data_IF_892939488705
#
_entry.id   IF_892939488705
#
_cell.length_a   1.000
_cell.length_b   1.000
_cell.length_c   1.000
_cell.angle_alpha   90.00
_cell.angle_beta   90.00
_cell.angle_gamma   90.00
#
_symmetry.space_group_name_H-M   'P 1'
#
loop_
_entity.id
_entity.type
_entity.pdbx_description
1 polymer ?
#
# COMPACT_ATOMS: atom_id res chain seq x y z
N UNK A 1 -19.41 -8.82 -22.25
CA UNK A 1 -19.44 -8.56 -21.22
C UNK A 1 -18.50 -7.78 -20.26
N UNK A 2 -18.62 -6.58 -19.86
CA UNK A 2 -17.64 -5.98 -19.13
C UNK A 2 -17.06 -6.43 -18.06
N UNK A 3 -15.89 -7.05 -18.02
CA UNK A 3 -15.19 -7.34 -16.70
C UNK A 3 -15.26 -6.41 -15.95
N UNK A 4 -15.51 -6.89 -14.39
CA UNK A 4 -15.24 -5.46 -13.55
C UNK A 4 -13.97 -4.96 -13.21
N UNK A 5 -13.69 -3.72 -13.07
CA UNK A 5 -12.44 -3.01 -13.26
C UNK A 5 -11.30 -3.74 -12.11
N UNK A 6 -11.99 -3.97 -11.04
CA UNK A 6 -11.52 -4.40 -9.81
C UNK A 6 -12.08 -5.58 -9.66
N UNK A 7 -11.29 -6.52 -9.07
CA UNK A 7 -11.52 -7.83 -8.62
C UNK A 7 -11.03 -8.11 -7.19
N UNK A 8 -11.86 -8.62 -6.21
CA UNK A 8 -11.35 -9.04 -4.98
C UNK A 8 -11.67 -10.60 -4.58
N UNK A 9 -10.40 -10.70 -4.14
CA UNK A 9 -10.14 -12.80 -4.24
C UNK A 9 -10.04 -12.75 -2.53
N UNK A 10 -11.03 -13.96 -2.18
CA UNK A 10 -10.69 -14.00 -0.68
C UNK A 10 -10.40 -15.33 -0.24
N UNK A 11 -9.05 -16.15 0.04
CA UNK A 11 -8.63 -16.88 0.91
C UNK A 11 -8.10 -17.31 1.87
N UNK A 12 -8.62 -17.76 2.90
CA UNK A 12 -8.83 -17.77 4.30
C UNK A 12 -8.62 -16.46 4.77
N UNK A 13 -7.80 -16.10 5.40
CA UNK A 13 -7.72 -14.51 6.42
C UNK A 13 -6.86 -13.65 5.54
N UNK A 14 -6.54 -14.04 3.82
CA UNK A 14 -5.90 -13.24 3.12
C UNK A 14 -7.11 -12.84 1.85
N UNK A 15 -7.15 -11.36 1.24
CA UNK A 15 -7.77 -10.92 0.41
C UNK A 15 -6.54 -10.64 -0.72
N UNK A 16 -6.85 -10.58 -1.75
CA UNK A 16 -5.91 -10.15 -3.17
C UNK A 16 -7.02 -8.98 -4.01
N UNK A 17 -6.73 -7.96 -3.87
CA UNK A 17 -7.24 -7.01 -4.71
C UNK A 17 -6.33 -6.54 -5.84
N UNK A 18 -7.01 -6.83 -7.01
CA UNK A 18 -6.67 -6.64 -8.04
C UNK A 18 -7.50 -5.53 -9.37
N UNK A 19 -6.10 -4.82 -9.59
CA UNK A 19 -6.47 -3.79 -10.90
C UNK A 19 -6.74 -4.50 -12.11
N UNK A 20 -8.02 -4.53 -12.75
CA UNK A 20 -8.59 -5.82 -13.94
C UNK A 20 -8.23 -4.89 -14.86
N UNK A 21 -7.44 -4.33 -15.60
CA UNK A 21 -7.64 -3.58 -16.89
C UNK A 21 -6.54 -3.70 -17.59
N UNK A 22 -5.62 -5.08 -17.75
CA UNK A 22 -4.16 -5.23 -18.44
C UNK A 22 -4.21 -4.86 -19.78
N UNK A 23 -5.22 -4.47 -20.77
CA UNK A 23 -4.70 -4.31 -21.83
C UNK A 23 -4.28 -2.76 -22.29
N UNK A 24 -4.37 -2.04 -20.78
CA UNK A 24 -4.38 -0.75 -20.81
C UNK A 24 -3.35 -0.30 -19.61
N UNK A 25 -2.81 -1.42 -19.69
CA UNK A 25 -1.58 -1.62 -17.99
C UNK A 25 -2.00 -1.00 -16.70
N UNK A 26 -3.58 -1.76 -16.75
CA UNK A 26 -4.00 -0.96 -15.65
C UNK A 26 -4.56 0.24 -15.26
N UNK A 27 -4.29 1.16 -16.52
CA UNK A 27 -4.70 2.80 -15.59
C UNK A 27 -5.76 3.27 -15.71
N UNK A 28 -5.99 4.14 -14.69
CA UNK A 28 -7.19 4.16 -13.55
C UNK A 28 -8.17 5.17 -14.31
N UNK A 29 -8.93 4.62 -14.94
CA UNK A 29 -10.41 5.07 -15.37
C UNK A 29 -11.00 5.84 -14.25
N UNK A 30 -12.46 6.26 -14.34
CA UNK A 30 -13.28 6.15 -13.23
C UNK A 30 -14.55 5.55 -12.90
N UNK A 31 -13.94 3.94 -14.17
CA UNK A 31 -14.90 2.90 -13.22
C UNK A 31 -13.69 2.43 -12.21
N UNK A 32 -12.68 2.12 -12.50
CA UNK A 32 -11.29 1.48 -11.70
C UNK A 32 -11.41 2.32 -10.43
N UNK A 33 -11.44 3.55 -10.26
CA UNK A 33 -11.14 4.65 -9.23
C UNK A 33 -12.20 4.57 -8.35
N UNK A 34 -13.63 3.72 -8.91
CA UNK A 34 -15.02 4.15 -7.89
C UNK A 34 -14.61 2.57 -7.52
N UNK A 35 -14.31 1.50 -8.66
CA UNK A 35 -14.62 -0.07 -7.89
C UNK A 35 -13.18 -0.26 -6.85
N UNK A 36 -12.34 0.29 -7.11
CA UNK A 36 -10.91 0.57 -6.56
C UNK A 36 -11.47 1.06 -4.78
N UNK A 37 -12.31 1.88 -4.57
CA UNK A 37 -13.25 2.42 -3.73
C UNK A 37 -14.21 1.63 -2.60
N UNK A 38 -14.78 1.12 -3.49
CA UNK A 38 -15.76 0.11 -3.13
C UNK A 38 -14.99 -1.05 -2.10
N UNK A 39 -14.21 -1.62 -2.99
CA UNK A 39 -13.13 -2.56 -2.68
C UNK A 39 -12.44 -2.66 -1.04
N UNK A 40 -11.57 -0.79 -1.47
CA UNK A 40 -11.11 -1.08 0.07
C UNK A 40 -12.04 -0.36 0.79
N UNK A 41 -12.77 -0.17 0.90
CA UNK A 41 -14.19 0.26 2.20
C UNK A 41 -14.89 -0.99 2.64
N UNK A 42 -14.87 -2.12 1.59
CA UNK A 42 -15.54 -2.94 2.44
C UNK A 42 -14.64 -3.79 2.91
N UNK A 43 -13.20 -3.92 2.22
CA UNK A 43 -12.00 -4.61 2.97
C UNK A 43 -11.30 -4.21 4.59
N UNK A 44 -11.35 -2.65 4.15
CA UNK A 44 -11.19 -2.15 5.55
C UNK A 44 -12.28 -2.19 7.17
N UNK A 45 -13.25 -2.69 6.55
CA UNK A 45 -14.36 -3.45 7.76
C UNK A 45 -14.41 -4.99 7.93
N UNK A 46 -14.18 -5.74 7.01
CA UNK A 46 -13.94 -6.72 7.08
C UNK A 46 -12.95 -7.35 8.12
N UNK A 47 -13.92 -7.74 8.94
CA UNK A 47 -12.69 -8.47 10.35
C UNK A 47 -12.24 -10.07 10.14
N UNK A 48 -12.75 -10.88 8.76
CA UNK A 48 -11.89 -11.75 8.64
C UNK A 48 -10.96 -12.10 7.61
N UNK A 49 -10.79 -10.86 7.22
CA UNK A 49 -9.34 -10.42 6.50
C UNK A 49 -8.42 -9.62 7.28
N UNK A 50 -6.92 -10.62 7.28
CA UNK A 50 -5.96 -10.10 8.09
C UNK A 50 -4.70 -8.97 7.67
N UNK A 51 -5.09 -9.62 6.61
CA UNK A 51 -3.86 -9.40 5.37
C UNK A 51 -4.54 -8.61 3.47
N UNK A 52 -4.19 -7.75 3.14
CA UNK A 52 -4.76 -7.33 1.99
C UNK A 52 -3.68 -7.34 0.90
N UNK A 53 -3.65 -8.24 -0.36
CA UNK A 53 -2.65 -7.79 -1.33
C UNK A 53 -3.27 -7.48 -1.98
N UNK A 54 -2.40 -6.11 -2.83
CA UNK A 54 -2.39 -5.25 -4.36
C UNK A 54 -2.00 -5.26 -4.97
N UNK A 55 -2.57 -5.91 -6.37
CA UNK A 55 -1.43 -6.22 -7.04
C UNK A 55 -2.57 -5.27 -8.70
N UNK A 56 -1.97 -5.54 -10.09
CA UNK A 56 -2.24 -5.34 -11.12
C UNK A 56 -2.54 -6.58 -12.08
N UNK A 57 -3.68 -6.70 -12.38
CA UNK A 57 -3.53 -8.00 -13.90
C UNK A 57 -2.91 -8.25 -14.96
N UNK A 58 -2.03 -9.27 -15.34
CA UNK A 58 -1.06 -9.26 -16.90
C UNK A 58 0.20 -8.25 -16.21
N UNK A 59 0.70 -7.85 -16.98
CA UNK A 59 2.38 -7.85 -16.38
C UNK A 59 2.74 -6.42 -15.89
N UNK A 60 1.77 -5.90 -15.65
CA UNK A 60 1.95 -3.93 -15.27
C UNK A 60 1.17 -4.04 -13.85
N UNK A 61 1.66 -3.42 -13.36
CA UNK A 61 0.54 -2.72 -11.73
C UNK A 61 -0.17 -1.80 -12.13
N UNK A 62 0.19 -0.41 -12.80
CA UNK A 62 -0.16 0.36 -13.19
C UNK A 62 0.10 1.88 -13.68
N UNK A 63 -0.18 2.05 -14.63
CA UNK A 63 0.27 3.10 -15.81
C UNK A 63 -0.20 4.19 -15.46
N UNK A 64 -0.59 4.60 -14.22
CA UNK A 64 -1.52 6.16 -13.79
C UNK A 64 -2.51 6.33 -14.40
N UNK A 65 -2.70 7.64 -14.55
CA UNK A 65 -4.34 7.96 -15.04
C UNK A 65 -4.74 7.76 -16.45
N UNK A 66 -6.21 7.40 -16.75
CA UNK A 66 -6.07 7.03 -17.94
C UNK A 66 -5.97 8.06 -18.75
N UNK A 67 -5.46 8.70 -19.59
CA UNK A 67 -5.74 9.48 -20.86
C UNK A 67 -6.48 9.87 -20.91
N UNK A 68 -7.93 9.07 -20.98
CA UNK A 68 -8.81 9.86 -22.07
C UNK A 68 -9.17 10.56 -20.75
N UNK A 69 -9.15 10.85 -19.10
CA UNK A 69 -10.03 11.72 -18.44
C UNK A 69 -9.27 12.98 -18.94
N UNK A 70 -8.22 12.83 -19.25
CA UNK A 70 -7.44 14.71 -19.82
C UNK A 70 -8.08 15.25 -20.74
N UNK A 71 -8.98 14.33 -21.78
CA UNK A 71 -9.45 14.52 -22.90
C UNK A 71 -11.06 15.94 -22.85
N UNK A 72 -11.39 15.46 -21.23
CA UNK A 72 -12.69 16.23 -21.43
C UNK A 72 -12.73 17.50 -20.41
N UNK A 73 -12.92 18.75 -21.05
CA UNK A 73 -13.36 20.20 -20.35
C UNK A 73 -13.79 19.98 -18.89
N UNK A 74 -13.42 19.63 -17.99
CA UNK A 74 -13.81 19.61 -16.65
C UNK A 74 -13.57 20.73 -15.90
N UNK A 75 -14.37 21.31 -15.27
CA UNK A 75 -14.30 22.58 -14.17
C UNK A 75 -13.13 22.32 -13.21
N UNK A 76 -12.65 23.42 -12.74
CA UNK A 76 -11.27 23.13 -11.76
C UNK A 76 -12.08 22.45 -10.13
N UNK A 77 -13.36 22.93 -9.84
CA UNK A 77 -14.09 22.58 -8.47
C UNK A 77 -14.51 21.18 -8.99
N UNK A 78 -14.91 20.49 -10.04
CA UNK A 78 -15.18 18.99 -10.06
C UNK A 78 -13.70 17.92 -10.01
N UNK A 79 -12.86 18.74 -10.24
CA UNK A 79 -11.55 18.76 -10.77
C UNK A 79 -10.88 17.95 -9.11
N UNK A 80 -11.16 19.57 -8.12
CA UNK A 80 -11.44 19.23 -6.65
C UNK A 80 -11.50 18.19 -5.71
N UNK A 81 -12.76 18.18 -6.42
CA UNK A 81 -13.90 17.10 -5.88
C UNK A 81 -13.44 15.94 -6.01
N UNK A 82 -13.07 14.86 -7.38
CA UNK A 82 -12.30 14.20 -8.02
C UNK A 82 -11.56 13.31 -7.56
N UNK A 83 -10.16 14.72 -7.09
CA UNK A 83 -9.37 14.35 -6.06
C UNK A 83 -9.41 14.29 -4.79
N UNK A 84 -10.36 14.95 -3.91
CA UNK A 84 -10.56 14.27 -3.01
C UNK A 84 -11.22 12.86 -2.99
N UNK A 85 -11.55 12.73 -4.25
CA UNK A 85 -12.65 11.03 -4.12
C UNK A 85 -10.98 9.92 -3.50
N UNK A 86 -9.83 10.77 -4.64
CA UNK A 86 -8.64 9.49 -4.70
C UNK A 86 -8.05 9.81 -3.43
N UNK A 87 -7.72 10.79 -2.86
CA UNK A 87 -7.22 11.03 -1.35
C UNK A 87 -8.07 9.93 0.09
N UNK A 88 -9.94 10.09 -0.40
CA UNK A 88 -9.88 9.04 0.27
C UNK A 88 -9.50 7.34 0.55
N UNK A 89 -9.21 6.81 -0.93
CA UNK A 89 -8.47 5.38 -1.03
C UNK A 89 -7.05 5.33 -0.09
N UNK A 90 -6.21 6.69 -1.02
CA UNK A 90 -4.60 6.66 0.06
C UNK A 90 -5.43 6.69 1.20
N UNK A 91 -5.99 7.51 1.94
CA UNK A 91 -6.83 7.17 3.57
C UNK A 91 -7.01 6.22 4.26
N UNK A 92 -7.90 5.60 3.55
CA UNK A 92 -8.63 4.43 3.37
C UNK A 92 -7.21 3.34 3.39
N UNK A 93 -6.40 3.04 3.00
CA UNK A 93 -5.46 1.61 2.56
C UNK A 93 -4.01 2.26 3.96
N UNK A 94 -3.85 3.68 4.47
CA UNK A 94 -3.67 4.22 5.60
C UNK A 94 -4.12 3.86 6.53
N UNK A 95 -5.53 3.72 6.76
CA UNK A 95 -5.77 3.62 8.11
C UNK A 95 -6.69 2.40 8.46
N UNK A 96 -6.87 1.53 7.06
CA UNK A 96 -7.37 0.25 7.72
C UNK A 96 -6.43 -0.92 8.39
N UNK A 97 -7.22 -1.49 8.96
CA UNK A 97 -6.65 -2.43 10.56
C UNK A 97 -5.69 -3.29 9.71
N UNK A 98 -6.13 -3.76 8.77
CA UNK A 98 -5.17 -4.70 7.80
C UNK A 98 -3.92 -4.13 7.13
N UNK A 99 -2.79 -4.80 7.74
CA UNK A 99 -1.42 -4.77 6.72
C UNK A 99 -1.69 -4.87 5.41
N UNK A 100 -1.35 -4.14 4.53
CA UNK A 100 -1.51 -4.04 2.85
C UNK A 100 -0.11 -4.02 2.21
N UNK A 101 -0.34 -5.26 1.55
CA UNK A 101 0.94 -5.33 0.72
C UNK A 101 0.41 -5.18 -1.04
N UNK A 102 1.79 -4.50 -1.28
CA UNK A 102 1.67 -4.48 -3.10
C UNK A 102 2.46 -5.33 -3.40
N UNK A 103 2.11 -5.61 -4.70
CA UNK A 103 2.98 -6.93 -5.22
C UNK A 103 3.60 -5.59 -6.51
N UNK A 104 4.60 -5.21 -6.81
CA UNK A 104 4.51 -4.42 -7.99
C UNK A 104 5.15 -5.21 -9.00
N UNK A 105 4.82 -5.55 -10.43
CA UNK A 105 5.13 -5.91 -11.63
C UNK A 105 5.04 -4.82 -12.85
N UNK A 106 6.50 -5.10 -13.28
CA UNK A 106 6.13 -4.42 -14.42
C UNK A 106 5.96 -1.97 -14.51
N UNK A 107 4.96 -1.76 -14.66
CA UNK A 107 5.01 -0.36 -14.83
C UNK A 107 4.48 0.30 -13.73
N UNK A 108 5.03 0.68 -12.64
CA UNK A 108 4.16 1.82 -11.73
C UNK A 108 4.20 3.12 -11.95
N UNK A 109 3.51 4.06 -12.56
CA UNK A 109 3.62 5.61 -12.98
C UNK A 109 2.60 6.18 -12.58
N UNK A 110 2.79 7.82 -12.18
CA UNK A 110 2.15 8.59 -11.83
C UNK A 110 1.37 8.05 -10.35
N UNK A 111 0.18 8.57 -10.63
CA UNK A 111 -1.25 7.78 -9.55
C UNK A 111 -0.99 6.22 -9.41
N UNK A 112 -0.62 5.30 -10.13
CA UNK A 112 -0.25 4.19 -10.13
C UNK A 112 0.87 4.14 -9.32
N UNK A 113 1.78 4.77 -9.11
CA UNK A 113 3.43 4.55 -8.86
C UNK A 113 2.94 5.07 -7.11
N UNK A 114 2.29 6.19 -7.04
CA UNK A 114 1.87 6.72 -5.32
C UNK A 114 0.57 5.61 -4.55
N UNK A 115 -0.04 5.14 -5.44
CA UNK A 115 -1.16 4.10 -4.85
C UNK A 115 -0.20 2.99 -4.30
N UNK A 116 1.16 3.02 -5.24
CA UNK A 116 1.79 1.54 -4.17
C UNK A 116 2.43 1.83 -3.23
N UNK A 117 2.78 3.02 -3.07
CA UNK A 117 3.79 3.23 -2.21
C UNK A 117 2.42 4.05 -1.00
N UNK A 118 1.36 4.00 -1.40
CA UNK A 118 0.08 3.96 0.19
C UNK A 118 -0.15 2.44 0.80
N UNK A 119 0.72 1.60 0.29
CA UNK A 119 0.83 0.31 1.21
C UNK A 119 2.04 0.34 1.74
N UNK A 120 2.18 -0.51 3.25
CA UNK A 120 2.53 -0.53 4.28
C UNK A 120 3.75 -1.27 3.73
N UNK A 121 3.35 -2.22 2.46
CA UNK A 121 4.67 -3.35 1.91
C UNK A 121 4.61 -3.05 0.78
N UNK A 122 5.83 -2.46 -0.42
CA UNK A 122 5.78 -2.67 -1.46
C UNK A 122 7.14 -3.81 -1.72
N UNK A 123 6.53 -5.11 -2.66
CA UNK A 123 7.60 -5.70 -3.12
C UNK A 123 7.77 -5.85 -4.65
N UNK A 124 8.77 -5.47 -5.13
CA UNK A 124 9.13 -5.06 -6.37
C UNK A 124 9.63 -5.95 -7.08
N UNK A 125 9.48 -6.27 -7.88
CA UNK A 125 10.23 -6.97 -9.31
C UNK A 125 11.47 -5.90 -9.89
N UNK A 126 12.56 -6.76 -9.70
CA UNK A 126 14.30 -6.04 -9.98
C UNK A 126 13.63 -5.19 -11.18
N UNK A 127 13.24 -5.71 -12.01
CA UNK A 127 12.54 -5.15 -13.69
C UNK A 127 11.71 -4.00 -13.44
N UNK A 128 10.85 -3.96 -12.26
CA UNK A 128 9.60 -3.44 -12.74
C UNK A 128 10.53 -1.68 -12.53
N UNK A 129 9.27 -1.13 -12.72
CA UNK A 129 9.94 0.34 -13.35
C UNK A 129 9.09 0.97 -13.28
N UNK A 130 9.24 2.37 -11.68
CA UNK A 130 8.80 3.22 -11.40
C UNK A 130 9.14 4.47 -12.03
N UNK A 131 8.07 5.30 -12.11
CA UNK A 131 7.93 7.08 -12.47
C UNK A 131 7.13 7.91 -11.73
N UNK A 132 7.79 9.04 -11.46
CA UNK A 132 6.73 10.28 -10.81
C UNK A 132 6.82 11.23 -12.22
N UNK A 133 5.97 10.54 -13.00
CA UNK A 133 6.01 10.98 -14.46
C UNK A 133 5.42 13.09 -14.01
N UNK A 134 4.61 12.66 -13.13
CA UNK A 134 4.01 14.50 -13.08
C UNK A 134 4.13 15.61 -14.00
N UNK A 135 5.64 15.37 -13.43
CA UNK A 135 6.77 17.19 -13.81
C UNK A 135 5.68 17.21 -15.39
N UNK A 136 6.72 15.68 -16.45
CA UNK A 136 6.86 15.82 -17.57
C UNK A 136 5.81 16.18 -18.13
N UNK A 137 4.46 15.69 -17.89
CA UNK A 137 3.07 15.49 -17.91
C UNK A 137 2.55 17.57 -17.52
N UNK A 138 3.09 18.22 -16.94
CA UNK A 138 2.81 19.52 -16.29
C UNK A 138 1.87 19.68 -15.46
N UNK A 139 1.52 18.17 -14.80
CA UNK A 139 1.16 18.39 -13.03
C UNK A 139 1.77 18.22 -11.90
N UNK A 140 1.51 18.10 -10.82
CA UNK A 140 2.09 17.94 -9.23
C UNK A 140 1.57 16.22 -9.17
N UNK A 141 2.36 16.17 -8.07
CA UNK A 141 2.18 14.51 -7.74
C UNK A 141 0.71 14.62 -7.10
N UNK A 142 0.40 13.40 -7.03
CA UNK A 142 -1.36 12.94 -6.66
C UNK A 142 -1.16 11.89 -5.92
N UNK A 143 -2.18 11.29 -5.07
CA UNK A 143 -2.23 10.20 -4.61
C UNK A 143 -1.60 9.63 -3.31
N UNK A 144 -0.72 11.23 -2.31
CA UNK A 144 -0.16 11.41 -1.36
C UNK A 144 1.70 11.48 -1.82
N UNK A 145 1.85 11.11 -2.72
CA UNK A 145 2.98 11.25 -3.25
C UNK A 145 4.35 12.31 -2.75
N UNK A 146 3.53 13.61 -2.34
CA UNK A 146 4.29 14.52 -1.36
C UNK A 146 4.33 14.23 -0.22
N UNK A 147 3.61 13.12 0.57
CA UNK A 147 3.63 13.03 1.61
C UNK A 147 5.01 11.24 2.01
N UNK A 148 4.60 10.41 0.85
CA UNK A 148 5.52 9.04 0.99
C UNK A 148 7.03 9.19 0.56
N UNK A 149 7.02 9.85 -0.63
CA UNK A 149 8.24 10.27 -1.03
C UNK A 149 9.48 11.24 -0.02
N UNK A 150 9.11 11.96 0.56
CA UNK A 150 10.18 12.72 1.49
C UNK A 150 10.00 11.93 2.83
N UNK A 151 9.35 10.78 2.97
CA UNK A 151 8.90 9.91 4.11
C UNK A 151 9.79 8.66 4.16
N UNK A 152 9.75 8.23 2.56
CA UNK A 152 10.49 7.17 2.71
C UNK A 152 12.04 6.99 2.11
N UNK A 153 12.22 8.26 1.09
CA UNK A 153 13.95 8.08 0.33
C UNK A 153 14.41 10.17 0.69
N UNK A 154 14.19 10.30 1.77
CA UNK A 154 14.47 11.81 2.23
C UNK A 154 14.48 12.86 1.22
N UNK A 155 14.29 14.31 1.65
CA UNK A 155 13.89 15.32 0.89
C UNK A 155 14.66 15.74 -0.81
N UNK A 156 16.10 15.23 -0.51
CA UNK A 156 16.53 15.24 -1.85
C UNK A 156 16.48 14.47 -2.52
N UNK A 157 16.68 13.06 -2.55
CA UNK A 157 16.02 11.70 -3.25
C UNK A 157 14.27 12.26 -3.62
N UNK A 158 13.60 12.48 -3.16
CA UNK A 158 12.28 12.80 -3.34
C UNK A 158 12.53 13.96 -4.23
N UNK A 159 12.96 15.13 -3.92
CA UNK A 159 13.55 16.37 -5.39
C UNK A 159 13.41 15.97 -6.30
N UNK A 160 14.58 14.42 -6.31
CA UNK A 160 15.28 14.37 -7.81
C UNK A 160 13.98 13.25 -8.57
N UNK A 161 13.24 12.43 -7.81
CA UNK A 161 12.75 11.50 -8.65
C UNK A 161 11.19 12.48 -8.89
N UNK A 162 10.46 13.63 -7.84
CA UNK A 162 9.52 14.09 -8.29
C UNK A 162 9.56 15.67 -9.55
N UNK A 163 11.05 15.87 -9.51
CA UNK A 163 11.21 17.28 -10.25
C UNK A 163 11.81 16.93 -11.83
N UNK A 164 12.52 15.63 -11.74
CA UNK A 164 13.14 15.40 -12.61
C UNK A 164 12.24 14.32 -13.76
N UNK A 165 11.30 13.19 -12.92
CA UNK A 165 10.25 12.72 -13.25
C UNK A 165 11.50 11.83 -14.31
N UNK A 166 12.17 11.31 -13.74
CA UNK A 166 12.89 10.05 -14.31
C UNK A 166 12.29 8.71 -13.86
N UNK A 167 12.90 7.48 -14.48
CA UNK A 167 12.35 7.01 -14.33
C UNK A 167 13.37 5.70 -13.61
N UNK A 168 13.08 4.66 -12.89
CA UNK A 168 14.17 4.17 -12.08
C UNK A 168 13.27 2.22 -12.14
N UNK A 169 14.14 1.65 -11.75
CA UNK A 169 14.25 0.23 -11.77
C UNK A 169 13.82 -0.34 -10.22
N UNK A 170 12.65 -1.55 -10.12
CA UNK A 170 12.58 -1.64 -8.72
C UNK A 170 13.58 -1.93 -7.88
N UNK A 171 14.81 -2.53 -8.18
CA UNK A 171 16.58 -2.93 -6.99
C UNK A 171 16.96 -1.35 -7.14
N UNK A 172 16.73 -0.22 -8.14
CA UNK A 172 16.91 0.84 -7.55
C UNK A 172 16.14 1.59 -6.47
N UNK A 173 14.80 0.95 -6.89
CA UNK A 173 14.06 1.45 -5.91
C UNK A 173 13.89 0.87 -4.39
N UNK A 174 14.10 -0.16 -4.14
CA UNK A 174 14.87 -1.36 -2.98
C UNK A 174 16.00 -0.14 -2.21
N UNK A 175 16.75 -0.42 -3.24
CA UNK A 175 18.43 0.20 -2.40
C UNK A 175 18.46 1.47 -2.32
N UNK A 176 17.48 2.20 -2.54
CA UNK A 176 17.03 4.17 -1.63
C UNK A 176 16.11 3.84 -0.82
N UNK A 177 15.44 2.68 -0.68
CA UNK A 177 14.49 2.53 0.56
C UNK A 177 12.90 2.94 0.11
N UNK A 178 12.76 3.12 -1.09
CA UNK A 178 11.09 3.82 -2.10
C UNK A 178 10.28 2.72 -1.49
N UNK A 179 10.89 1.23 -1.60
CA UNK A 179 10.25 -0.19 -1.60
C UNK A 179 11.02 -1.07 -0.88
N UNK A 180 10.09 -1.84 0.02
CA UNK A 180 10.37 -2.74 1.29
C UNK A 180 11.49 -3.59 0.82
N UNK A 181 11.15 -4.05 -0.51
CA UNK A 181 11.91 -5.24 -1.38
C UNK A 181 11.93 -5.02 -2.30
N UNK A 182 13.21 -5.59 -2.99
CA UNK A 182 13.03 -6.31 -4.62
C UNK A 182 13.34 -7.17 -4.88
N UNK A 183 13.28 -8.24 -5.82
CA UNK A 183 12.83 -9.71 -6.12
C UNK A 183 13.63 -9.89 -7.75
N UNK A 184 14.07 -11.06 -8.23
CA UNK A 184 13.33 -11.39 -9.69
C UNK A 184 12.34 -11.81 -9.85
N UNK A 185 11.46 -11.55 -10.94
CA UNK A 185 10.54 -11.23 -11.13
C UNK A 185 9.39 -12.76 -10.74
N UNK A 186 10.71 -13.69 -11.18
CA UNK A 186 9.78 -15.45 -11.19
C UNK A 186 9.95 -15.56 -9.32
N UNK A 187 10.44 -14.40 -8.69
CA UNK A 187 9.95 -14.98 -7.23
C UNK A 187 9.24 -13.95 -6.73
N UNK A 188 8.61 -12.95 -7.42
CA UNK A 188 8.24 -11.93 -6.75
C UNK A 188 6.89 -12.48 -6.14
N UNK A 189 5.43 -13.76 -6.69
CA UNK A 189 4.59 -13.90 -6.43
C UNK A 189 4.94 -14.68 -4.98
N UNK A 190 5.92 -15.39 -4.95
CA UNK A 190 6.24 -16.30 -3.77
C UNK A 190 6.80 -15.39 -2.68
N UNK A 191 7.73 -14.16 -2.91
CA UNK A 191 8.07 -13.30 -1.70
C UNK A 191 6.78 -12.85 -1.54
N UNK A 192 5.91 -12.35 -2.17
CA UNK A 192 4.33 -11.54 -1.44
C UNK A 192 3.21 -12.64 -0.66
N UNK A 193 3.60 -13.98 -1.29
CA UNK A 193 2.72 -14.78 -0.61
C UNK A 193 3.34 -15.20 0.77
N UNK A 194 4.87 -15.13 0.76
CA UNK A 194 5.49 -15.70 2.00
C UNK A 194 5.44 -14.69 3.08
N UNK A 195 5.06 -13.26 2.37
CA UNK A 195 5.03 -12.15 3.35
C UNK A 195 3.91 -11.95 4.07
N UNK A 196 2.58 -12.08 2.92
CA UNK A 196 1.52 -12.30 3.41
C UNK A 196 1.03 -13.24 4.67
N UNK A 197 1.46 -14.30 4.47
CA UNK A 197 1.41 -15.61 5.18
C UNK A 197 1.79 -15.59 6.54
N UNK A 198 3.29 -14.94 6.96
CA UNK A 198 4.13 -14.20 8.27
C UNK A 198 2.98 -13.52 8.60
N UNK A 199 2.50 -12.51 7.64
CA UNK A 199 1.67 -11.42 8.90
C UNK A 199 0.55 -11.54 9.19
N UNK A 200 -0.09 -12.63 8.33
CA UNK A 200 -1.71 -13.56 8.58
C UNK A 200 -1.18 -13.78 9.85
N UNK A 201 -0.21 -14.94 10.45
CA UNK A 201 0.31 -15.16 11.62
C UNK A 201 0.19 -14.50 12.75
N UNK A 202 0.20 -13.40 12.50
CA UNK A 202 0.26 -12.19 13.87
C UNK A 202 -0.84 -11.84 14.37
N UNK A 203 -0.68 -11.18 15.59
CA UNK A 203 -2.13 -10.37 16.24
C UNK A 203 -2.51 -9.43 15.54
N UNK A 204 -3.81 -9.46 15.02
CA UNK A 204 -4.74 -8.43 14.12
C UNK A 204 -4.69 -7.23 14.73
N UNK A 205 -4.55 -7.09 16.04
CA UNK A 205 -4.92 -6.01 17.02
C UNK A 205 -3.28 -5.46 17.19
N UNK A 206 -2.39 -6.13 17.16
CA UNK A 206 -0.61 -5.54 17.52
C UNK A 206 -0.52 -4.95 16.15
N UNK A 207 -0.61 -5.67 14.74
CA UNK A 207 -0.52 -5.11 13.76
C UNK A 207 -0.90 -4.10 13.14
N UNK A 208 -2.25 -4.03 13.44
CA UNK A 208 -3.27 -2.80 13.71
C UNK A 208 -2.71 -1.67 14.65
N UNK A 209 -2.38 -1.38 15.66
CA UNK A 209 -1.91 -0.52 16.49
C UNK A 209 -0.80 -0.06 16.26
N UNK A 210 0.41 -1.05 15.60
CA UNK A 210 1.37 -0.63 14.99
C UNK A 210 2.01 0.03 14.17
N UNK A 211 0.65 -0.40 12.75
CA UNK A 211 0.41 0.68 11.96
C UNK A 211 0.14 1.87 12.48
N UNK A 212 -1.01 2.02 12.89
CA UNK A 212 -1.44 3.40 13.34
C UNK A 212 -0.59 4.01 14.09
N UNK A 213 0.45 3.72 15.40
CA UNK A 213 1.71 4.39 16.08
C UNK A 213 2.44 4.80 14.97
N UNK A 214 3.21 3.81 14.33
CA UNK A 214 4.20 4.73 13.45
C UNK A 214 3.34 5.76 12.53
N UNK A 215 2.24 5.76 11.44
CA UNK A 215 1.49 6.50 10.59
C UNK A 215 1.60 7.74 11.84
N UNK A 216 0.91 7.96 12.86
CA UNK A 216 1.37 9.15 13.89
C UNK A 216 2.58 9.62 14.35
N UNK A 217 3.60 8.63 14.46
CA UNK A 217 4.49 9.31 14.77
C UNK A 217 5.57 10.47 14.54
N UNK A 218 5.45 10.73 13.48
CA UNK A 218 5.70 12.07 12.82
C UNK A 218 5.20 13.20 12.47
N UNK A 219 3.49 13.49 13.39
CA UNK A 219 2.30 14.04 13.47
C UNK A 219 2.46 14.30 15.53
N UNK A 220 3.30 13.38 16.19
CA UNK A 220 3.67 13.74 17.68
C UNK A 220 4.84 13.74 18.46
N UNK A 221 4.70 14.75 19.76
CA UNK A 221 6.12 14.38 20.05
C UNK A 221 6.55 13.51 20.78
N UNK A 222 7.66 13.67 21.66
CA UNK A 222 8.36 11.86 22.24
C UNK A 222 7.11 12.08 23.47
N UNK A 223 6.53 12.69 23.98
CA UNK A 223 5.59 12.59 25.39
C UNK A 223 4.35 11.78 24.68
N UNK A 224 3.90 12.50 23.67
CA UNK A 224 2.40 11.65 22.86
C UNK A 224 2.42 10.53 22.75
N UNK A 225 3.73 10.02 22.21
CA UNK A 225 3.95 8.98 21.94
C UNK A 225 3.97 7.77 22.44
N UNK A 226 5.07 7.88 24.02
CA UNK A 226 4.88 7.24 24.30
C UNK A 226 3.99 7.25 25.80
N UNK A 227 3.01 8.24 25.89
CA UNK A 227 1.56 8.40 26.79
C UNK A 227 0.44 7.45 25.70
N UNK A 228 0.31 7.18 24.16
CA UNK A 228 -0.26 6.33 23.15
C UNK A 228 -0.15 5.24 23.79
N UNK A 229 1.42 4.95 23.17
CA UNK A 229 2.14 3.71 23.55
C UNK A 229 1.93 2.54 24.94
N UNK A 230 2.01 3.41 25.89
CA UNK A 230 1.37 3.46 27.39
C UNK A 230 -0.09 2.77 27.31
N UNK A 231 -1.08 3.61 26.89
CA UNK A 231 -2.46 3.01 26.50
C UNK A 231 -2.94 2.39 25.97
N UNK A 232 -2.01 2.15 24.71
CA UNK A 232 -2.56 1.04 23.79
C UNK A 232 -1.76 -0.51 24.07
N UNK A 233 -0.66 -0.73 24.84
CA UNK A 233 0.38 -1.51 24.78
C UNK A 233 -0.67 -2.61 26.41
N UNK A 234 -1.46 -1.39 27.57
CA UNK A 234 -2.07 -2.20 28.48
C UNK A 234 -3.43 -2.68 27.39
N UNK A 235 -4.11 -2.62 26.39
CA UNK A 235 -4.85 -3.04 26.22
C UNK A 235 -4.47 -4.39 25.43
N UNK A 236 -3.21 -4.37 24.55
CA UNK A 236 -2.42 -5.31 24.27
C UNK A 236 -2.53 -6.49 24.88
N UNK A 237 -1.60 -6.52 25.68
CA UNK A 237 -1.24 -6.84 27.09
C UNK A 237 -2.73 -8.06 27.62
N UNK A 238 -4.39 -7.21 27.62
CA UNK A 238 -5.20 -8.06 27.85
C UNK A 238 -5.95 -9.00 27.04
N UNK A 239 -4.97 -9.31 25.50
CA UNK A 239 -5.81 -10.21 24.79
C UNK A 239 -5.36 -11.19 25.15
N UNK A 240 -6.52 -12.02 24.06
CA UNK A 240 -6.61 -13.64 24.25
C UNK A 240 -4.89 -14.16 23.61
N UNK A 241 -5.16 -13.44 22.72
CA UNK A 241 -3.86 -13.81 21.29
C UNK A 241 -2.52 -13.71 22.27
N UNK A 242 -2.17 -12.14 23.30
CA UNK A 242 -1.00 -12.42 23.75
C UNK A 242 -0.76 -13.43 25.10
N UNK A 243 -1.89 -13.70 25.36
CA UNK A 243 -1.62 -14.75 26.66
C UNK A 243 -1.51 -16.02 26.47
N UNK A 244 -1.87 -16.44 25.04
CA UNK A 244 -1.78 -17.68 23.89
C UNK A 244 -0.15 -17.96 24.14
N UNK A 245 0.15 -16.54 23.77
CA UNK A 245 1.91 -16.72 23.12
C UNK A 245 2.62 -16.65 24.37
N UNK A 246 1.85 -16.15 25.20
CA UNK A 246 3.06 -16.12 26.36
C UNK A 246 2.87 -17.59 26.98
N UNK A 247 1.99 -17.93 27.41
CA UNK A 247 2.18 -19.80 27.70
C UNK A 247 2.32 -20.52 26.90
N UNK A 248 2.85 -20.33 25.77
CA UNK A 248 3.33 -20.96 24.81
C UNK A 248 5.06 -21.08 25.01
N UNK A 249 5.77 -19.70 25.02
CA UNK A 249 6.85 -19.36 25.45
C UNK A 249 7.25 -20.13 26.82
N UNK A 250 6.69 -20.25 27.80
CA UNK A 250 6.70 -20.68 29.09
C UNK A 250 6.63 -22.00 29.10
N UNK A 251 5.61 -22.82 28.41
CA UNK A 251 5.51 -24.57 28.22
C UNK A 251 7.38 -24.74 27.31
N UNK A 252 7.61 -24.07 26.12
CA UNK A 252 8.99 -24.25 25.57
C UNK A 252 10.29 -24.44 26.26
N UNK A 253 10.10 -23.53 27.53
CA UNK A 253 11.70 -22.80 28.94
C UNK A 253 10.84 -23.97 29.52
N UNK A 254 10.38 -24.87 29.80
CA UNK A 254 9.75 -26.05 30.92
C UNK A 254 10.66 -26.97 30.21
N UNK A 255 10.28 -27.30 28.81
CA UNK A 255 10.65 -28.51 27.70
C UNK A 255 12.47 -28.24 28.21
N UNK A 256 13.05 -27.44 28.14
CA UNK A 256 14.65 -27.28 28.27
C UNK A 256 15.18 -27.33 29.14
N UNK A 257 14.73 -27.30 30.57
CA UNK A 257 15.38 -27.19 32.03
C UNK A 257 15.17 -28.83 32.09
#
# INVERSE_FOLDING_TARGET
>A
MSSEPVLVERKKTMATLTLNRPKVMNAMSRDLIMGLWDAVSELAVDESVHVVVLKGAGDHFCSGADINLFSESIPADEWVVAMKGVGRIVKTLREMPQPVITMLKGVAVGGGANLALASDFVVAADNARFCEIFVNIGLILDYGGHYFLPRLVGLARARELAMLGNEIDGQTAADIGLVYKSVAEDQLENEVETLAATLAQKSPLALRLIKEGLERSFDMSLPQVLDWEAAHQSIALQTRAHKEIVEFFLAAKKDKS
#
